data_IF_485846087084
#
_entry.id   IF_485846087084
#
_cell.length_a   1.000
_cell.length_b   1.000
_cell.length_c   1.000
_cell.angle_alpha   90.00
_cell.angle_beta   90.00
_cell.angle_gamma   90.00
#
_symmetry.space_group_name_H-M   'P 1'
#
loop_
_entity.id
_entity.type
_entity.pdbx_description
1 polymer ?
#
# COMPACT_ATOMS: atom_id res chain seq x y z
N UNK A 1 -1.72 -16.62 -0.40
CA UNK A 1 -0.41 -17.08 -0.93
C UNK A 1 -0.55 -15.82 -2.40
N UNK A 2 -1.74 -15.62 -3.28
CA UNK A 2 -1.52 -14.83 -4.03
C UNK A 2 -0.75 -13.19 -4.52
N UNK A 3 -1.24 -13.09 -3.09
CA UNK A 3 -0.83 -11.58 -2.54
C UNK A 3 0.65 -11.21 -2.32
N UNK A 4 1.22 -12.47 -1.78
CA UNK A 4 2.70 -12.49 -1.58
C UNK A 4 3.12 -12.51 -2.68
N UNK A 5 2.60 -13.52 -3.78
CA UNK A 5 3.49 -13.30 -5.06
C UNK A 5 3.73 -12.18 -5.97
N UNK A 6 2.06 -11.34 -5.73
CA UNK A 6 2.15 -10.16 -6.35
C UNK A 6 3.11 -8.79 -5.44
N UNK A 7 2.98 -9.34 -4.32
CA UNK A 7 4.35 -8.15 -3.94
C UNK A 7 5.97 -8.64 -4.73
N UNK A 8 5.97 -9.58 -4.80
CA UNK A 8 7.50 -9.90 -5.22
C UNK A 8 7.45 -9.85 -7.02
N UNK A 9 5.85 -9.83 -7.74
CA UNK A 9 6.28 -8.90 -8.78
C UNK A 9 6.29 -7.62 -9.04
N UNK A 10 5.63 -6.74 -7.61
CA UNK A 10 5.79 -5.66 -7.77
C UNK A 10 6.90 -5.33 -7.72
N UNK A 11 8.41 -5.74 -6.72
CA UNK A 11 9.50 -5.96 -6.43
C UNK A 11 10.22 -5.73 -7.66
N UNK A 12 9.98 -6.79 -8.68
CA UNK A 12 10.36 -6.98 -10.01
C UNK A 12 10.25 -5.57 -10.98
N UNK A 13 8.94 -5.08 -10.85
CA UNK A 13 8.63 -4.27 -11.24
C UNK A 13 9.51 -3.01 -10.94
N UNK A 14 9.71 -2.46 -9.99
CA UNK A 14 10.48 -1.73 -9.07
C UNK A 14 12.01 -1.68 -9.52
N UNK A 15 12.82 -2.72 -10.20
CA UNK A 15 14.03 -3.82 -10.19
C UNK A 15 14.51 -2.25 -10.61
N UNK A 16 14.18 -1.80 -11.81
CA UNK A 16 14.89 -0.45 -12.80
C UNK A 16 15.23 0.35 -11.88
N UNK A 17 14.56 0.97 -10.68
CA UNK A 17 15.04 1.47 -10.01
C UNK A 17 16.49 1.47 -8.72
N UNK A 18 16.97 0.46 -9.22
CA UNK A 18 17.69 -0.46 -8.56
C UNK A 18 19.10 -0.35 -9.50
N UNK A 19 18.97 -0.08 -10.83
CA UNK A 19 19.98 -0.24 -11.38
C UNK A 19 21.11 0.93 -11.07
N UNK A 20 22.31 0.90 -11.46
CA UNK A 20 23.48 1.40 -11.03
C UNK A 20 23.54 2.65 -11.56
N UNK A 21 23.04 3.14 -12.85
CA UNK A 21 22.73 3.81 -13.59
C UNK A 21 21.35 4.85 -12.88
N UNK A 22 20.83 4.37 -12.69
CA UNK A 22 19.74 5.54 -12.12
C UNK A 22 19.13 5.29 -10.82
N UNK A 23 20.28 4.61 -9.67
CA UNK A 23 20.29 4.56 -8.29
C UNK A 23 20.58 5.70 -7.68
N UNK A 24 19.05 6.70 -7.40
CA UNK A 24 19.11 7.39 -6.58
C UNK A 24 18.45 6.81 -5.18
N UNK A 25 18.62 8.25 -4.13
CA UNK A 25 17.62 8.01 -2.68
C UNK A 25 16.14 7.81 -2.76
N UNK A 26 15.68 8.11 -4.04
CA UNK A 26 14.18 7.74 -4.82
C UNK A 26 13.69 5.96 -4.36
N UNK A 27 14.88 5.27 -4.77
CA UNK A 27 14.42 4.18 -5.13
C UNK A 27 14.46 3.82 -3.59
N UNK A 28 15.06 3.88 -2.89
CA UNK A 28 15.30 3.71 -1.58
C UNK A 28 13.53 3.89 -0.83
N UNK A 29 12.92 5.23 -1.30
CA UNK A 29 11.91 5.62 -0.76
C UNK A 29 10.65 4.78 -1.16
N UNK A 30 11.17 4.51 -2.66
CA UNK A 30 9.52 3.81 -3.30
C UNK A 30 9.95 1.95 -3.02
N UNK A 31 11.45 1.43 -2.10
CA UNK A 31 11.43 0.28 -1.52
C UNK A 31 10.37 0.45 -0.48
N UNK A 32 10.70 1.61 0.37
CA UNK A 32 10.23 1.71 1.93
C UNK A 32 8.70 1.63 1.68
N UNK A 33 8.10 2.10 0.55
CA UNK A 33 6.74 2.43 0.46
C UNK A 33 6.12 0.93 0.01
N UNK A 34 6.46 0.27 -0.49
CA UNK A 34 6.15 -1.31 -0.92
C UNK A 34 6.73 -2.10 0.20
N UNK A 35 7.62 -2.12 1.19
CA UNK A 35 8.00 -2.65 2.03
C UNK A 35 7.45 -2.23 3.61
N UNK A 36 6.14 -1.39 3.71
CA UNK A 36 5.44 -0.77 4.58
C UNK A 36 4.35 -1.17 4.02
N UNK A 37 3.57 -1.71 2.85
CA UNK A 37 2.42 -2.27 2.63
C UNK A 37 2.69 -3.40 2.42
N UNK A 38 3.87 -4.16 2.65
CA UNK A 38 3.34 -5.85 2.69
C UNK A 38 3.56 -5.97 4.31
N UNK A 39 4.89 -5.53 5.28
CA UNK A 39 4.21 -5.44 6.54
C UNK A 39 3.35 -5.48 7.01
N UNK A 40 2.44 -3.81 6.79
CA UNK A 40 0.93 -3.98 7.28
C UNK A 40 0.07 -4.52 6.42
N UNK A 41 0.75 -5.57 5.56
CA UNK A 41 -0.23 -6.92 4.97
C UNK A 41 -0.37 -7.73 5.85
N UNK A 42 1.42 -8.70 5.78
CA UNK A 42 1.65 -9.74 6.97
C UNK A 42 1.03 -9.44 8.69
N UNK A 43 1.29 -8.19 8.89
CA UNK A 43 0.98 -8.25 10.28
C UNK A 43 -0.97 -8.16 10.69
N UNK A 44 -1.63 -7.85 9.50
CA UNK A 44 -3.06 -7.97 9.98
C UNK A 44 -3.66 -9.11 9.38
N UNK A 45 -2.97 -10.14 8.38
CA UNK A 45 -3.29 -11.44 7.83
C UNK A 45 -2.98 -12.63 9.40
N UNK A 46 -1.62 -12.08 9.22
CA UNK A 46 -1.38 -13.26 10.69
C UNK A 46 -2.43 -13.35 11.98
N UNK A 47 -2.08 -12.13 12.33
CA UNK A 47 -3.16 -11.70 13.46
C UNK A 47 -4.75 -12.46 13.49
N UNK A 48 -5.20 -12.04 11.61
CA UNK A 48 -6.37 -12.55 11.50
C UNK A 48 -6.84 -14.21 11.18
N UNK A 49 -5.66 -14.82 10.98
CA UNK A 49 -5.56 -16.22 11.02
C UNK A 49 -5.44 -17.01 12.80
N UNK A 50 -5.15 -16.20 13.45
CA UNK A 50 -4.58 -16.62 14.83
C UNK A 50 -6.81 -16.43 15.54
N UNK A 51 -6.82 -14.97 15.41
CA UNK A 51 -8.00 -14.79 15.74
C UNK A 51 -9.76 -15.73 14.88
N UNK A 52 -9.21 -16.90 14.02
CA UNK A 52 -10.65 -17.65 13.75
C UNK A 52 -11.44 -18.27 14.89
N UNK A 53 -12.48 -17.17 15.14
CA UNK A 53 -13.69 -17.49 15.67
C UNK A 53 -14.25 -18.50 14.91
N UNK A 54 -14.85 -19.27 15.28
CA UNK A 54 -15.98 -20.45 14.99
C UNK A 54 -17.26 -19.66 14.53
N UNK A 55 -17.63 -19.28 13.05
CA UNK A 55 -18.15 -18.78 12.11
C UNK A 55 -18.98 -17.62 11.35
N UNK A 56 -17.37 -16.66 11.61
CA UNK A 56 -17.18 -16.24 10.23
C UNK A 56 -16.42 -16.73 9.10
N UNK A 57 -17.51 -16.28 7.66
CA UNK A 57 -17.81 -16.59 6.62
C UNK A 57 -16.24 -16.76 5.60
N UNK A 58 -15.46 -17.42 5.10
CA UNK A 58 -13.96 -17.40 4.82
C UNK A 58 -14.45 -16.55 3.30
N UNK A 59 -16.15 -16.69 2.49
CA UNK A 59 -16.24 -15.83 1.52
C UNK A 59 -15.43 -14.53 1.75
N UNK A 60 -16.05 -13.60 2.54
CA UNK A 60 -15.47 -12.19 2.65
C UNK A 60 -14.05 -12.26 2.99
N UNK A 61 -12.91 -12.95 3.72
CA UNK A 61 -11.66 -13.44 3.22
C UNK A 61 -10.93 -12.86 1.62
N UNK A 62 -12.31 -14.17 0.91
CA UNK A 62 -11.83 -14.61 -0.36
C UNK A 62 -11.80 -13.03 -1.42
N UNK A 63 -12.85 -12.47 -1.48
CA UNK A 63 -13.48 -10.80 -1.75
C UNK A 63 -12.13 -9.79 -1.71
N UNK A 64 -11.69 -9.91 -0.16
CA UNK A 64 -10.78 -9.02 -0.25
C UNK A 64 -9.68 -9.05 -0.92
N UNK A 65 -9.00 -10.29 -0.68
CA UNK A 65 -7.80 -10.22 -1.47
C UNK A 65 -7.73 -9.31 -2.79
N UNK A 66 -9.10 -9.36 -3.80
CA UNK A 66 -9.40 -8.76 -4.98
C UNK A 66 -9.06 -7.43 -4.86
N UNK A 67 -9.64 -6.87 -3.95
CA UNK A 67 -9.57 -5.36 -3.71
C UNK A 67 -7.48 -5.40 -3.48
N UNK A 68 -7.03 -6.06 -2.72
CA UNK A 68 -5.59 -5.76 -2.21
C UNK A 68 -4.78 -5.98 -3.65
N UNK A 69 -5.09 -6.72 -3.98
CA UNK A 69 -4.32 -7.41 -5.43
C UNK A 69 -4.71 -6.05 -6.47
N UNK A 70 -6.03 -5.42 -6.78
CA UNK A 70 -6.35 -4.69 -7.44
C UNK A 70 -5.42 -3.41 -7.52
N UNK A 71 -5.30 -2.88 -5.63
CA UNK A 71 -4.52 -2.00 -5.41
C UNK A 71 -2.92 -1.99 -5.46
N UNK A 72 -2.63 -3.02 -5.40
CA UNK A 72 -1.37 -3.04 -5.65
C UNK A 72 -0.75 -3.17 -7.03
N UNK A 73 -1.62 -3.74 -8.13
CA UNK A 73 -1.71 -3.64 -9.55
C UNK A 73 -1.42 -2.37 -9.68
N UNK A 74 -2.10 -1.44 -9.27
CA UNK A 74 -2.23 0.17 -9.71
C UNK A 74 -0.71 0.86 -8.81
N UNK A 75 -0.42 0.58 -7.70
CA UNK A 75 0.87 1.03 -7.39
C UNK A 75 2.03 0.46 -7.54
N UNK A 76 1.83 -0.86 -8.43
CA UNK A 76 3.05 -1.26 -9.43
C UNK A 76 3.39 -0.45 -10.78
N UNK A 77 1.63 -0.09 -11.33
CA UNK A 77 1.84 0.40 -12.81
C UNK A 77 1.98 2.00 -12.63
N UNK A 78 2.25 2.50 -11.34
CA UNK A 78 1.95 4.05 -11.11
C UNK A 78 3.33 4.38 -10.95
N UNK A 79 4.22 2.90 -10.14
CA UNK A 79 5.71 3.55 -9.73
C UNK A 79 6.15 2.86 -10.98
N UNK A 80 5.62 2.60 -12.11
CA UNK A 80 6.93 2.60 -13.57
C UNK A 80 6.03 3.54 -13.97
N UNK A 81 5.13 3.98 -14.42
CA UNK A 81 5.04 4.99 -14.78
C UNK A 81 5.62 6.76 -14.09
N UNK A 82 5.88 6.88 -13.06
CA UNK A 82 6.57 7.97 -12.47
C UNK A 82 8.09 7.98 -12.55
N UNK A 83 8.67 6.38 -13.16
CA UNK A 83 9.60 6.25 -13.58
C UNK A 83 10.05 7.20 -14.86
N UNK A 84 9.15 7.26 -15.67
CA UNK A 84 9.12 7.50 -16.94
C UNK A 84 8.97 9.08 -17.19
N UNK A 85 9.81 10.16 -18.09
CA UNK A 85 10.05 11.03 -17.98
C UNK A 85 8.62 11.80 -19.10
N UNK A 86 8.34 10.64 -19.65
CA UNK A 86 7.32 11.47 -20.51
C UNK A 86 6.00 11.11 -20.43
N UNK A 87 5.70 10.63 -19.11
CA UNK A 87 4.65 9.92 -18.58
C UNK A 87 3.46 11.24 -17.75
N UNK A 88 2.57 10.91 -17.89
CA UNK A 88 1.52 12.28 -16.84
C UNK A 88 1.90 11.83 -15.66
N UNK A 89 2.83 13.01 -15.21
CA UNK A 89 2.51 12.41 -13.90
C UNK A 89 1.58 12.79 -12.96
N UNK A 90 0.46 13.21 -13.14
CA UNK A 90 -1.03 13.52 -12.93
C UNK A 90 -1.40 11.87 -12.41
N UNK A 91 -1.41 11.38 -13.48
CA UNK A 91 -2.15 10.01 -13.63
C UNK A 91 -1.39 8.82 -13.14
N UNK A 92 -0.17 9.35 -13.00
CA UNK A 92 0.86 8.43 -12.14
C UNK A 92 0.59 8.27 -10.72
N UNK A 93 0.84 9.65 -10.39
CA UNK A 93 0.22 10.11 -8.32
C UNK A 93 -1.48 9.47 -8.01
N UNK A 94 -2.32 9.83 -9.01
CA UNK A 94 -3.59 9.45 -8.97
C UNK A 94 -3.96 7.61 -8.66
N UNK A 95 -3.04 7.15 -9.47
CA UNK A 95 -2.79 5.70 -9.29
C UNK A 95 -2.20 4.93 -7.91
N UNK A 96 -0.93 5.96 -7.86
CA UNK A 96 -0.39 5.50 -6.35
C UNK A 96 -1.29 5.81 -5.42
N UNK A 97 -1.82 6.72 -5.24
CA UNK A 97 -2.35 7.20 -3.99
C UNK A 97 -3.82 6.50 -4.25
N UNK A 98 -4.81 6.38 -5.17
CA UNK A 98 -5.94 5.43 -5.48
C UNK A 98 -5.64 3.59 -5.13
N UNK A 99 -4.72 3.49 -5.67
CA UNK A 99 -3.97 2.33 -5.76
C UNK A 99 -3.77 1.17 -3.36
N UNK A 100 -2.89 2.82 -3.14
CA UNK A 100 -2.62 3.09 -2.11
C UNK A 100 -4.32 2.30 -0.78
N UNK A 101 -5.11 3.83 -1.46
CA UNK A 101 -6.32 3.66 -0.60
C UNK A 101 -6.98 2.72 -1.09
N UNK A 102 -7.18 1.67 -2.09
CA UNK A 102 -8.04 0.61 -2.02
C UNK A 102 -7.32 -0.47 -1.34
N UNK A 103 -5.94 -0.56 -1.00
CA UNK A 103 -5.33 -0.96 -0.22
C UNK A 103 -5.49 -1.57 0.78
N UNK A 104 -5.82 -0.08 1.68
CA UNK A 104 -5.75 0.01 2.66
C UNK A 104 -7.72 0.18 3.12
N UNK A 105 -8.22 0.16 2.54
CA UNK A 105 -10.01 -0.84 2.36
C UNK A 105 -9.93 -1.53 2.58
N UNK A 106 -9.40 -2.55 1.43
CA UNK A 106 -9.44 -3.88 1.36
C UNK A 106 -8.53 -4.14 3.20
N UNK A 107 -7.62 -3.72 3.73
CA UNK A 107 -7.24 -4.37 4.46
C UNK A 107 -8.36 -3.73 6.07
N UNK A 108 -8.95 -2.61 5.93
CA UNK A 108 -9.87 -2.08 6.72
C UNK A 108 -11.37 -2.92 6.61
N UNK A 109 -12.05 -3.55 5.47
CA UNK A 109 -13.12 -4.13 5.47
C UNK A 109 -12.53 -5.75 6.18
N UNK A 110 -11.53 -5.88 6.30
CA UNK A 110 -11.29 -7.86 6.73
C UNK A 110 -11.66 -7.46 8.22
N UNK A 111 -11.14 -6.09 8.79
CA UNK A 111 -10.94 -5.98 10.30
C UNK A 111 -12.20 -5.79 10.91
N UNK A 112 -13.11 -4.71 9.58
CA UNK A 112 -14.54 -4.02 10.43
C UNK A 112 -15.35 -5.17 10.12
N UNK A 113 -15.36 -6.42 9.76
CA UNK A 113 -16.29 -7.73 9.37
C UNK A 113 -15.90 -8.08 10.89
N UNK A 114 -14.79 -8.54 10.88
CA UNK A 114 -14.57 -8.89 13.01
C UNK A 114 -14.84 -8.19 13.59
N UNK A 115 -14.42 -6.93 13.78
CA UNK A 115 -14.76 -6.10 14.84
C UNK A 115 -15.41 -4.71 14.56
N UNK A 116 -16.74 -4.11 14.39
CA UNK A 116 -17.15 -3.11 13.63
C UNK A 116 -16.95 -1.51 14.35
N UNK A 117 -16.08 -1.95 15.61
CA UNK A 117 -15.61 -0.27 15.76
C UNK A 117 -14.04 0.05 15.76
N UNK A 118 -14.01 -0.62 14.27
CA UNK A 118 -12.48 0.36 13.88
C UNK A 118 -12.86 0.67 12.77
N UNK A 119 -13.69 1.62 12.27
CA UNK A 119 -13.56 2.53 10.94
C UNK A 119 -13.25 3.70 10.93
N UNK A 120 -11.72 3.77 11.29
CA UNK A 120 -10.61 5.15 10.84
C UNK A 120 -10.57 4.89 10.12
N UNK A 121 -10.59 5.07 9.00
CA UNK A 121 -9.96 5.23 7.41
C UNK A 121 -9.45 6.71 7.38
N UNK A 122 -7.84 6.47 7.55
CA UNK A 122 -6.81 7.57 8.24
C UNK A 122 -6.80 8.49 6.56
N UNK A 123 -7.24 9.79 7.35
CA UNK A 123 -6.81 10.94 6.06
C UNK A 123 -5.56 11.62 5.92
N UNK A 124 -4.73 10.44 6.38
CA UNK A 124 -3.26 10.71 5.82
C UNK A 124 -2.87 10.53 4.73
N UNK A 125 -3.74 9.34 3.79
CA UNK A 125 -3.32 9.19 2.66
C UNK A 125 -3.84 10.77 1.37
N UNK A 126 -4.80 11.70 1.93
CA UNK A 126 -5.96 12.20 0.97
C UNK A 126 -4.87 13.74 1.60
N UNK A 127 -4.04 13.74 2.83
CA UNK A 127 -3.09 14.93 2.77
C UNK A 127 -1.14 14.82 1.75
N UNK A 128 -1.32 13.07 2.18
CA UNK A 128 -0.15 12.63 1.13
C UNK A 128 -0.33 13.20 -0.72
N UNK A 129 -1.58 12.77 -1.09
CA UNK A 129 -2.12 13.27 -2.23
C UNK A 129 -1.94 14.51 -2.37
N UNK A 130 -2.35 15.67 -1.71
CA UNK A 130 -2.58 16.55 -1.70
C UNK A 130 -1.36 17.39 -1.77
N UNK A 131 -0.33 16.67 -1.00
CA UNK A 131 1.45 17.60 -1.65
C UNK A 131 1.68 17.19 -2.48
N UNK A 132 1.41 15.87 -2.53
CA UNK A 132 2.29 15.30 -4.28
C UNK A 132 2.10 15.74 -5.12
N UNK A 133 0.76 16.26 -5.23
CA UNK A 133 -0.48 17.10 -6.32
C UNK A 133 0.24 18.30 -6.79
N UNK A 134 0.95 19.16 -5.18
CA UNK A 134 1.31 20.51 -5.27
C UNK A 134 2.58 20.48 -5.90
N UNK A 135 3.42 19.17 -5.50
CA UNK A 135 4.63 19.40 -6.14
C UNK A 135 5.25 17.49 -6.89
N UNK A 136 4.71 17.76 -7.91
CA UNK A 136 4.77 16.63 -8.72
C UNK A 136 6.30 16.21 -9.08
N UNK A 137 6.99 16.50 -8.17
CA UNK A 137 8.41 15.72 -8.19
C UNK A 137 8.75 14.55 -7.71
N UNK A 138 9.23 13.57 -8.57
CA UNK A 138 9.82 11.54 -8.20
C UNK A 138 10.17 11.94 -6.30
N UNK A 139 11.27 12.67 -6.60
CA UNK A 139 11.53 12.92 -4.71
C UNK A 139 10.46 12.89 -4.02
N UNK A 140 9.54 14.45 -4.07
CA UNK A 140 8.66 14.60 -3.20
C UNK A 140 7.33 13.47 -3.50
N UNK A 141 6.79 12.86 -4.50
CA UNK A 141 6.27 11.74 -4.13
C UNK A 141 6.28 10.95 -3.56
N UNK A 142 8.36 9.96 -3.75
CA UNK A 142 8.14 8.83 -3.41
C UNK A 142 8.26 8.66 -1.70
N UNK A 143 9.04 10.30 -1.24
CA UNK A 143 8.81 10.35 0.33
C UNK A 143 7.65 10.79 0.78
N UNK A 144 6.74 11.33 0.25
CA UNK A 144 5.44 11.38 0.93
C UNK A 144 4.66 9.87 0.96
N UNK A 145 5.04 9.15 -0.29
CA UNK A 145 4.23 7.72 -0.18
C UNK A 145 5.18 6.75 0.74
N UNK A 146 6.14 7.02 0.87
CA UNK A 146 7.26 6.50 2.24
C UNK A 146 6.57 6.50 3.17
N UNK A 147 6.43 7.88 3.55
CA UNK A 147 5.68 8.39 5.21
C UNK A 147 4.32 7.72 5.30
N UNK A 148 3.79 7.99 4.34
CA UNK A 148 2.30 7.96 4.51
C UNK A 148 2.25 6.06 4.61
N UNK A 149 2.62 5.53 3.73
CA UNK A 149 2.79 3.94 4.13
C UNK A 149 3.18 3.42 5.43
N UNK A 150 4.08 4.03 5.97
CA UNK A 150 5.03 4.01 7.21
C UNK A 150 4.03 4.01 8.42
N UNK A 151 3.71 5.37 8.54
CA UNK A 151 2.53 5.80 9.54
C UNK A 151 1.15 4.82 9.16
N UNK A 152 0.76 4.56 8.09
CA UNK A 152 -0.63 3.96 7.95
C UNK A 152 -0.06 2.63 8.25
N UNK A 153 0.92 1.72 8.27
CA UNK A 153 1.33 0.59 8.69
C UNK A 153 1.48 0.46 10.06
N UNK A 154 2.20 1.65 10.58
CA UNK A 154 2.51 1.77 12.13
C UNK A 154 0.90 1.85 13.03
N UNK A 155 0.50 2.39 12.02
CA UNK A 155 -1.04 2.85 13.16
C UNK A 155 -1.76 1.42 13.28
N UNK A 156 -1.80 1.43 12.28
CA UNK A 156 -2.52 -0.34 12.15
C UNK A 156 -1.79 -1.54 13.04
N UNK A 157 -0.27 -1.56 12.84
CA UNK A 157 -0.14 -2.36 13.73
C UNK A 157 -0.05 -2.12 15.09
N UNK A 158 0.00 -0.75 15.42
CA UNK A 158 0.00 -0.22 17.23
C UNK A 158 -2.01 -0.81 17.46
N UNK A 159 -2.79 -0.38 16.38
CA UNK A 159 -4.24 -0.68 17.21
C UNK A 159 -4.10 -2.25 16.71
N UNK A 160 -3.32 -3.20 16.72
CA UNK A 160 -3.65 -4.86 16.70
C UNK A 160 -3.14 -5.27 17.91
N UNK A 161 -1.34 -4.73 18.47
CA UNK A 161 -0.66 -5.12 19.11
C UNK A 161 -1.32 -4.33 20.66
N UNK A 162 -2.10 -3.26 20.88
CA UNK A 162 -2.08 -2.69 22.15
C UNK A 162 -4.13 -3.15 22.70
N UNK A 163 -3.87 -4.67 21.88
CA UNK A 163 -4.73 -5.77 22.91
C UNK A 163 -4.87 -6.90 22.65
#
# INVERSE_FOLDING_TARGET
MLIIITFGETIIGIADYFKPSNSSINSIFVFFTVASLFFAYIAEFDHLIEEKKTGQTGNLLIYLHYFILFGLSLITVSLKFISEKEANSLFAISCLYGGMLLFYIGITIAITSNKPQYNSINKMNLIGYAISLLNPSLFIVALCSAVVGIFNAGMKVRVLYQR
#
